data_IF_963952908088
#
_entry.id   IF_963952908088
#
_cell.length_a   1.000
_cell.length_b   1.000
_cell.length_c   1.000
_cell.angle_alpha   90.00
_cell.angle_beta   90.00
_cell.angle_gamma   90.00
#
_symmetry.space_group_name_H-M   'P 1'
#
loop_
_entity.id
_entity.type
_entity.pdbx_description
1 polymer ?
#
# COMPACT_ATOMS: atom_id res chain seq x y z
N UNK A 1 27.90 -6.98 2.56
CA UNK A 1 27.12 -5.70 2.24
C UNK A 1 26.45 -5.61 0.63
N UNK A 2 25.32 -5.63 1.08
CA UNK A 2 24.66 -5.64 -0.30
C UNK A 2 24.86 -4.36 -1.28
N UNK A 3 25.18 -4.76 -2.88
CA UNK A 3 25.87 -4.18 -3.72
C UNK A 3 24.77 -2.82 -4.26
N UNK A 4 24.88 -2.09 -5.32
CA UNK A 4 23.86 -1.93 -5.96
C UNK A 4 23.88 -2.35 -7.47
N UNK A 5 24.27 -3.54 -7.92
CA UNK A 5 23.61 -4.19 -8.61
C UNK A 5 22.98 -5.03 -8.16
N UNK A 6 22.85 -6.10 -7.10
CA UNK A 6 22.16 -6.60 -6.66
C UNK A 6 20.62 -5.70 -6.07
N UNK A 7 20.88 -4.69 -5.56
CA UNK A 7 19.45 -4.34 -5.22
C UNK A 7 18.94 -3.75 -6.32
N UNK A 8 19.56 -2.82 -7.23
CA UNK A 8 19.19 -3.04 -8.90
C UNK A 8 18.09 -4.10 -9.57
N UNK A 9 19.22 -5.02 -8.89
CA UNK A 9 18.01 -6.74 -9.62
C UNK A 9 16.97 -6.79 -8.81
N UNK A 10 16.99 -6.58 -7.64
CA UNK A 10 16.00 -6.78 -6.35
C UNK A 10 14.54 -5.56 -6.74
N UNK A 11 14.63 -4.65 -7.25
CA UNK A 11 13.79 -3.50 -7.35
C UNK A 11 13.37 -3.64 -9.22
N UNK A 12 14.10 -4.47 -9.70
CA UNK A 12 13.43 -4.38 -11.02
C UNK A 12 11.79 -4.76 -11.25
N UNK A 13 10.99 -3.81 -11.88
CA UNK A 13 9.45 -4.32 -11.71
C UNK A 13 9.42 -5.44 -12.31
N UNK A 14 8.37 -6.41 -12.33
CA UNK A 14 7.68 -7.00 -13.04
C UNK A 14 5.93 -7.52 -13.09
N UNK A 15 5.81 -6.78 -14.05
CA UNK A 15 3.89 -6.15 -14.41
C UNK A 15 3.88 -7.67 -15.01
N UNK A 16 2.00 -7.75 -14.45
CA UNK A 16 1.37 -8.75 -15.51
C UNK A 16 1.19 -8.10 -16.95
N UNK A 17 0.61 -8.80 -16.88
CA UNK A 17 -0.04 -8.53 -18.80
C UNK A 17 -0.99 -7.24 -18.98
N UNK A 18 -2.05 -7.32 -17.61
CA UNK A 18 -3.23 -6.41 -17.16
C UNK A 18 -2.45 -5.26 -16.62
N UNK A 19 -1.27 -5.01 -16.11
CA UNK A 19 -1.00 -4.04 -15.58
C UNK A 19 -0.70 -2.39 -16.40
N UNK A 20 -1.55 -1.21 -15.89
CA UNK A 20 -1.51 -0.30 -16.54
C UNK A 20 -0.67 0.87 -16.00
N UNK A 21 -0.40 1.90 -16.97
CA UNK A 21 0.12 2.98 -16.13
C UNK A 21 -1.14 3.85 -14.82
N UNK A 22 -1.93 3.09 -15.29
CA UNK A 22 -2.70 3.75 -13.75
C UNK A 22 -2.49 2.86 -12.60
N UNK A 23 -2.09 1.56 -12.75
CA UNK A 23 -1.84 0.84 -11.41
C UNK A 23 -0.33 1.19 -10.93
N UNK A 24 0.36 2.03 -11.87
CA UNK A 24 1.86 2.21 -11.55
C UNK A 24 1.83 3.62 -10.68
N UNK A 25 1.03 4.44 -10.96
CA UNK A 25 0.75 5.74 -10.56
C UNK A 25 -0.32 5.55 -9.88
N UNK A 26 -1.10 4.82 -9.37
CA UNK A 26 -1.69 4.31 -7.72
C UNK A 26 -0.44 3.78 -7.04
N UNK A 27 0.71 2.64 -7.22
CA UNK A 27 1.52 2.16 -6.33
C UNK A 27 2.74 3.88 -6.08
N UNK A 28 2.52 4.81 -6.51
CA UNK A 28 3.89 5.72 -6.70
C UNK A 28 2.97 6.44 -5.76
N UNK A 29 1.66 6.88 -5.66
CA UNK A 29 0.83 7.49 -4.92
C UNK A 29 0.91 7.34 -3.81
N UNK A 30 0.53 5.86 -3.25
CA UNK A 30 0.81 4.92 -2.09
C UNK A 30 2.35 5.45 -1.27
N UNK A 31 3.46 5.38 -2.43
CA UNK A 31 4.79 5.64 -2.00
C UNK A 31 4.70 7.02 -1.13
N UNK A 32 4.04 8.28 -2.21
CA UNK A 32 4.37 9.41 -2.12
C UNK A 32 3.56 9.66 -0.71
N UNK A 33 2.02 9.27 -0.58
CA UNK A 33 1.32 9.12 0.27
C UNK A 33 2.29 8.81 1.72
N UNK A 34 3.10 7.61 1.96
CA UNK A 34 3.35 7.51 3.09
C UNK A 34 4.34 8.19 3.44
N UNK A 35 5.22 8.78 2.71
CA UNK A 35 6.29 9.31 2.57
C UNK A 35 6.31 11.26 3.59
N UNK A 36 5.11 11.74 2.84
CA UNK A 36 4.17 12.83 3.35
C UNK A 36 3.67 12.94 4.65
N UNK A 37 2.71 11.68 4.67
CA UNK A 37 2.04 11.32 6.01
C UNK A 37 3.14 11.50 7.60
N UNK A 38 4.14 11.18 6.86
CA UNK A 38 5.64 10.70 8.05
C UNK A 38 5.81 12.06 8.29
N UNK A 39 6.35 12.65 7.23
CA UNK A 39 7.15 14.28 7.13
C UNK A 39 6.36 15.01 7.45
N UNK A 40 4.93 15.16 7.59
CA UNK A 40 3.87 16.11 8.30
C UNK A 40 4.00 16.21 9.46
N UNK A 41 4.41 14.71 10.34
CA UNK A 41 4.27 14.89 11.71
C UNK A 41 5.61 14.67 11.97
N UNK A 42 6.76 15.20 11.58
CA UNK A 42 8.28 14.38 11.41
C UNK A 42 8.44 12.98 12.18
N UNK A 43 7.86 12.49 12.51
CA UNK A 43 8.33 10.77 13.43
C UNK A 43 7.00 9.71 12.31
N UNK A 44 7.57 8.73 12.54
CA UNK A 44 6.55 7.35 11.85
C UNK A 44 7.65 6.21 10.62
N UNK A 45 6.92 5.55 10.26
CA UNK A 45 7.79 4.56 9.38
C UNK A 45 7.29 4.76 8.11
N UNK A 46 7.67 4.78 7.10
CA UNK A 46 7.62 5.57 5.61
C UNK A 46 8.00 4.30 4.87
N UNK A 47 9.65 3.72 5.27
CA UNK A 47 10.23 2.94 4.61
C UNK A 47 9.45 1.17 4.26
N UNK A 48 8.75 0.79 5.13
CA UNK A 48 8.00 -0.79 4.73
C UNK A 48 6.50 -0.13 4.08
N UNK A 49 5.97 0.83 4.14
CA UNK A 49 5.08 1.58 3.58
C UNK A 49 4.79 1.57 1.89
N UNK A 50 6.44 1.96 1.81
CA UNK A 50 7.00 2.42 0.44
C UNK A 50 6.81 1.41 -0.41
N UNK A 51 7.76 -0.10 0.07
CA UNK A 51 8.49 -0.98 0.11
C UNK A 51 7.45 -2.11 -0.25
N UNK A 52 6.41 -2.01 0.39
CA UNK A 52 4.92 -3.31 0.16
C UNK A 52 3.73 -2.53 -0.50
N UNK A 53 4.00 -0.95 -1.19
CA UNK A 53 3.03 -0.52 -2.02
C UNK A 53 2.46 -1.36 -3.11
N UNK A 54 3.26 -1.82 -3.88
CA UNK A 54 3.36 -2.72 -4.65
C UNK A 54 2.13 -4.27 -4.15
N UNK A 55 2.47 -4.82 -3.11
CA UNK A 55 1.84 -5.68 -2.90
C UNK A 55 0.46 -5.24 -1.92
N UNK A 56 0.20 -4.47 -1.53
CA UNK A 56 -0.60 -3.81 -0.51
C UNK A 56 -2.08 -2.99 -2.08
N UNK A 57 -1.78 -2.70 -2.99
CA UNK A 57 -2.19 -2.33 -3.52
C UNK A 57 -2.61 -3.54 -4.41
N UNK A 58 -2.07 -4.75 -4.65
CA UNK A 58 -2.34 -5.98 -5.39
C UNK A 58 -3.34 -6.55 -4.49
N UNK A 59 -3.18 -7.00 -3.16
CA UNK A 59 -4.56 -7.39 -2.46
C UNK A 59 -5.32 -6.77 -2.18
N UNK A 60 -5.34 -5.68 -1.81
CA UNK A 60 -6.96 -5.00 -1.70
C UNK A 60 -7.50 -4.48 -3.04
N UNK A 61 -6.74 -4.36 -4.21
CA UNK A 61 -7.10 -3.82 -5.39
C UNK A 61 -7.94 -5.24 -6.56
N UNK A 62 -7.21 -6.09 -5.90
CA UNK A 62 -7.11 -7.35 -7.19
C UNK A 62 -7.55 -8.71 -6.26
N UNK A 63 -6.91 -9.13 -5.45
CA UNK A 63 -6.96 -10.21 -4.79
C UNK A 63 -8.21 -10.70 -3.72
N UNK A 64 -8.32 -9.62 -2.75
CA UNK A 64 -9.01 -10.04 -1.62
C UNK A 64 -10.62 -9.61 -1.91
N UNK A 65 -11.47 -10.17 -1.50
CA UNK A 65 -12.80 -10.01 -1.38
C UNK A 65 -13.42 -9.95 -0.46
N UNK A 66 -13.84 -8.28 -0.77
CA UNK A 66 -14.53 -7.53 0.80
C UNK A 66 -15.20 -6.50 0.17
N UNK A 67 -16.08 -6.13 1.06
CA UNK A 67 -16.68 -4.92 0.61
C UNK A 67 -16.61 -2.85 1.48
N UNK A 68 -15.94 -2.37 1.08
CA UNK A 68 -15.97 -1.03 1.30
C UNK A 68 -16.93 -0.43 2.55
N UNK A 69 -18.24 -0.59 1.47
CA UNK A 69 -19.63 -0.24 2.22
C UNK A 69 -20.02 -1.17 3.66
N UNK A 70 -19.50 -2.54 3.52
CA UNK A 70 -19.59 -3.32 4.82
C UNK A 70 -18.68 -4.07 5.04
N UNK A 71 -17.66 -3.43 6.58
CA UNK A 71 -16.41 -3.84 6.97
C UNK A 71 -16.97 -5.27 7.73
N UNK A 72 -18.34 -5.08 7.86
CA UNK A 72 -18.78 -6.38 8.91
C UNK A 72 -19.04 -7.32 7.90
N UNK A 73 -19.35 -7.51 6.82
CA UNK A 73 -19.36 -8.54 5.84
C UNK A 73 -19.02 -10.15 6.21
N UNK A 74 -19.97 -10.76 6.04
CA UNK A 74 -19.27 -11.93 7.05
C UNK A 74 -18.46 -13.19 6.01
N UNK A 75 -18.13 -12.54 4.78
CA UNK A 75 -17.53 -13.43 3.69
C UNK A 75 -16.51 -12.52 3.43
N UNK A 76 -16.19 -11.53 3.76
CA UNK A 76 -14.85 -10.92 3.67
C UNK A 76 -13.47 -11.39 3.72
N UNK A 77 -12.93 -11.45 3.14
CA UNK A 77 -11.66 -11.80 3.14
C UNK A 77 -10.89 -11.17 4.63
N UNK A 78 -9.86 -11.38 5.03
CA UNK A 78 -8.93 -10.66 6.09
C UNK A 78 -8.04 -10.68 6.14
N UNK A 79 -7.66 -9.18 6.14
CA UNK A 79 -6.22 -8.97 5.79
C UNK A 79 -5.82 -8.45 7.61
N UNK A 80 -5.00 -8.85 7.43
CA UNK A 80 -4.39 -8.84 9.11
C UNK A 80 -2.36 -7.79 9.07
N UNK A 81 -2.52 -6.77 9.77
CA UNK A 81 -0.96 -6.06 9.03
C UNK A 81 -0.11 -6.76 10.60
N UNK A 82 0.43 -7.88 10.29
CA UNK A 82 1.16 -8.20 11.60
C UNK A 82 2.92 -6.86 11.96
N UNK A 83 3.35 -6.68 10.95
CA UNK A 83 4.15 -5.30 11.00
C UNK A 83 3.20 -4.57 11.72
N UNK A 84 2.84 -3.99 12.40
CA UNK A 84 1.96 -2.94 12.92
C UNK A 84 2.71 -1.71 12.68
N UNK A 85 4.10 -1.68 12.66
CA UNK A 85 4.80 -0.22 12.36
C UNK A 85 4.23 0.39 11.27
N UNK A 86 4.00 -0.68 9.96
CA UNK A 86 4.00 0.00 8.80
C UNK A 86 2.30 0.54 8.06
N UNK A 87 1.68 0.98 9.62
CA UNK A 87 0.32 1.58 9.80
C UNK A 87 0.08 2.20 8.22
N UNK A 88 0.76 2.93 7.76
CA UNK A 88 0.66 3.33 6.54
C UNK A 88 0.04 2.31 5.27
N UNK A 89 0.73 1.25 5.52
CA UNK A 89 0.66 0.32 4.55
C UNK A 89 -0.91 0.14 4.62
N UNK A 90 -1.60 -0.04 5.16
CA UNK A 90 -3.16 -0.44 5.63
C UNK A 90 -4.12 0.66 5.43
N UNK A 91 -3.40 2.26 6.13
CA UNK A 91 -4.17 3.29 6.15
C UNK A 91 -4.55 3.63 4.60
N UNK A 92 -3.18 3.76 3.46
CA UNK A 92 -3.66 4.65 2.55
C UNK A 92 -4.50 3.39 1.78
N UNK A 93 -4.35 2.34 1.84
CA UNK A 93 -5.33 0.96 1.09
C UNK A 93 -6.88 1.77 1.53
N UNK A 94 -7.29 1.81 2.74
CA UNK A 94 -8.42 1.61 3.24
C UNK A 94 -9.04 3.43 2.68
N UNK A 95 -8.11 4.07 2.51
CA UNK A 95 -8.35 5.48 2.06
C UNK A 95 -8.48 4.89 0.11
N UNK A 96 -7.53 4.69 -0.56
CA UNK A 96 -8.11 5.17 -1.52
C UNK A 96 -9.04 3.72 -2.57
N UNK A 97 -9.50 2.80 -1.22
CA UNK A 97 -10.66 1.32 -1.53
C UNK A 97 -11.59 2.40 -0.98
N UNK A 98 -11.82 3.50 -0.53
CA UNK A 98 -13.14 3.88 0.07
C UNK A 98 -13.73 3.33 0.88
N UNK A 99 -12.73 3.07 2.24
CA UNK A 99 -13.57 2.18 3.58
C UNK A 99 -13.55 3.09 4.68
N UNK A 100 -13.67 4.16 4.14
CA UNK A 100 -13.84 5.75 4.96
C UNK A 100 -12.88 6.52 5.62
N UNK A 101 -11.52 5.93 5.81
CA UNK A 101 -10.56 6.71 5.97
C UNK A 101 -10.69 8.15 4.82
N UNK A 102 -10.31 9.36 5.18
CA UNK A 102 -9.97 10.26 4.21
C UNK A 102 -9.09 10.96 4.25
N UNK A 103 -8.50 11.61 3.27
CA UNK A 103 -7.27 11.98 2.80
C UNK A 103 -7.12 12.90 3.92
N UNK A 104 -7.29 13.74 5.14
CA UNK A 104 -7.77 14.26 6.33
C UNK A 104 -6.96 13.67 7.20
N UNK A 105 -7.31 12.30 7.20
CA UNK A 105 -6.88 11.46 7.80
C UNK A 105 -5.41 10.70 8.02
N UNK A 106 -5.08 11.03 6.93
CA UNK A 106 -3.93 10.53 6.72
C UNK A 106 -2.41 11.64 6.87
#
# INVERSE_FOLDING_TARGET
>A
MTTVEEINSLTRPNHPDDWTDLDSRAVDTVRVLAADAVQKVGNGHPGTAMSLAPLAYTLFQRQMRHDPNDVHWLGRDRFILSCGHSSLTLYIQLYLGGFGLELSDI
#
